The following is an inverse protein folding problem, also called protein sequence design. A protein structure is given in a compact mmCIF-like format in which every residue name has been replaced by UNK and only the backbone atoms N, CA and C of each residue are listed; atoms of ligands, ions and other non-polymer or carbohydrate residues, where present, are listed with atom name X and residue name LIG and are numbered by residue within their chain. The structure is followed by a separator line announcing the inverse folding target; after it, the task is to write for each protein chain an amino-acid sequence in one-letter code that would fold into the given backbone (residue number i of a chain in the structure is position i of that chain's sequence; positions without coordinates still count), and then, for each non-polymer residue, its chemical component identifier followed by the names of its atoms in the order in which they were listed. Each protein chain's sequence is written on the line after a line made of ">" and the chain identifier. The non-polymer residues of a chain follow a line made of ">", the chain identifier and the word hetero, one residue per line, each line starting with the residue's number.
data_IF_902802931712
#
_entry.id   IF_902802931712
#
_cell.length_a   1.000
_cell.length_b   1.000
_cell.length_c   1.000
_cell.angle_alpha   90.00
_cell.angle_beta   90.00
_cell.angle_gamma   90.00
#
_symmetry.space_group_name_H-M   'P 1'
#
loop_
_entity.id
_entity.type
_entity.pdbx_description
1 polymer ?
#
# COMPACT_ATOMS: atom_id res chain seq x y z
N UNK A 1 18.25 4.55 14.55
CA UNK A 1 17.36 3.96 13.41
C UNK A 1 16.41 3.37 14.61
N UNK A 2 14.60 3.65 14.34
CA UNK A 2 13.94 2.81 15.47
C UNK A 2 13.24 1.74 14.54
N UNK A 3 13.47 0.24 14.97
CA UNK A 3 12.87 -0.65 14.13
C UNK A 3 11.40 -0.78 14.81
N UNK A 4 10.36 -0.71 14.01
CA UNK A 4 8.79 -0.43 14.71
C UNK A 4 8.15 -1.64 13.89
N UNK A 5 8.45 -2.94 13.53
CA UNK A 5 7.86 -3.25 12.99
C UNK A 5 8.62 -4.96 12.95
N UNK A 6 9.75 -5.40 14.11
CA UNK A 6 10.09 -6.62 14.25
C UNK A 6 8.47 -7.48 14.71
N UNK A 7 8.99 -8.66 13.80
CA UNK A 7 7.60 -9.55 14.06
C UNK A 7 7.80 -10.00 15.27
N UNK A 8 6.89 -10.45 15.94
CA UNK A 8 6.48 -10.98 17.27
C UNK A 8 6.40 -9.79 18.45
N UNK A 9 6.48 -8.74 17.86
CA UNK A 9 6.45 -7.74 19.25
C UNK A 9 4.90 -7.14 18.58
N UNK A 10 4.48 -6.14 20.14
CA UNK A 10 3.38 -5.36 19.98
C UNK A 10 3.77 -4.45 18.57
N UNK A 11 4.74 -3.65 17.98
CA UNK A 11 5.14 -2.79 17.25
C UNK A 11 4.70 -3.48 15.90
N UNK A 12 4.55 -4.83 15.35
CA UNK A 12 4.49 -5.50 14.75
C UNK A 12 3.00 -5.40 14.24
N UNK A 13 1.98 -5.77 15.46
CA UNK A 13 0.68 -6.01 15.38
C UNK A 13 0.03 -4.49 14.66
N UNK A 14 -1.12 -5.20 13.83
CA UNK A 14 -1.80 -4.64 13.08
C UNK A 14 -2.85 -3.63 14.70
N UNK A 15 -3.29 -2.22 14.52
CA UNK A 15 -3.61 -1.45 15.54
C UNK A 15 -5.19 -2.40 15.28
N UNK A 16 -5.63 -2.81 16.87
CA UNK A 16 -6.94 -3.35 17.03
C UNK A 16 -8.37 -2.46 16.20
N UNK A 17 -8.53 -1.28 16.33
CA UNK A 17 -9.52 -0.86 14.91
C UNK A 17 -9.50 -0.93 13.64
N UNK A 18 -7.86 -0.99 13.49
CA UNK A 18 -8.25 -1.34 11.94
C UNK A 18 -8.28 -2.98 11.38
N UNK A 19 -7.45 -3.75 12.61
CA UNK A 19 -7.95 -5.34 12.45
C UNK A 19 -9.73 -5.69 12.65
N UNK A 20 -10.21 -5.09 13.43
CA UNK A 20 -11.71 -5.00 13.27
C UNK A 20 -12.02 -5.02 11.74
N UNK A 21 -11.58 -4.07 11.14
CA UNK A 21 -12.27 -3.64 10.11
C UNK A 21 -11.79 -4.67 8.86
N UNK A 22 -10.95 -5.26 8.87
CA UNK A 22 -10.05 -6.52 7.73
C UNK A 22 -11.20 -7.73 7.74
N UNK A 23 -11.60 -7.57 6.36
CA UNK A 23 -11.99 -8.87 5.95
C UNK A 23 -11.32 -10.14 5.20
N UNK A 24 -10.07 -9.78 4.95
CA UNK A 24 -9.22 -10.83 4.61
C UNK A 24 -8.21 -10.82 6.17
N UNK A 25 -7.45 -11.76 5.29
CA UNK A 25 -6.27 -12.41 6.15
C UNK A 25 -5.02 -10.92 6.19
N UNK A 26 -4.44 -10.57 6.75
CA UNK A 26 -3.57 -9.81 6.28
C UNK A 26 -2.03 -10.84 5.63
N UNK A 27 -1.18 -9.78 4.38
CA UNK A 27 -0.36 -10.26 3.78
C UNK A 27 1.41 -9.80 4.36
N UNK A 28 1.98 -10.77 5.20
CA UNK A 28 3.14 -10.28 5.41
C UNK A 28 4.38 -10.00 4.45
N UNK A 29 4.99 -8.89 4.86
CA UNK A 29 6.03 -8.24 3.87
C UNK A 29 7.49 -8.52 4.74
N UNK A 30 8.19 -8.79 3.94
CA UNK A 30 9.62 -8.32 4.61
C UNK A 30 10.94 -7.11 3.74
N UNK A 31 10.02 -6.59 3.16
CA UNK A 31 10.55 -5.76 2.32
C UNK A 31 8.87 -4.32 2.15
N UNK A 32 9.54 -3.39 2.01
CA UNK A 32 8.16 -2.00 1.99
C UNK A 32 7.65 -2.65 0.17
N UNK A 33 7.91 -2.89 -0.78
CA UNK A 33 6.69 -3.33 -1.56
C UNK A 33 6.66 -5.56 -1.23
N UNK A 34 5.68 -5.87 -1.75
CA UNK A 34 5.26 -7.10 -1.45
C UNK A 34 4.80 -7.41 -2.31
N UNK A 35 5.57 -8.80 -3.29
CA UNK A 35 5.65 -9.73 -3.96
C UNK A 35 4.15 -10.48 -3.42
N UNK A 36 3.67 -10.92 -2.37
CA UNK A 36 2.52 -11.80 -2.44
C UNK A 36 1.48 -10.97 -2.38
N UNK A 37 1.56 -9.71 -2.21
CA UNK A 37 0.25 -8.64 -2.56
C UNK A 37 -0.15 -8.65 -3.58
N UNK A 38 1.07 -8.89 -4.54
CA UNK A 38 1.01 -8.53 -6.38
C UNK A 38 0.59 -9.85 -6.67
N UNK A 39 0.81 -10.67 -5.91
CA UNK A 39 0.50 -12.31 -6.70
C UNK A 39 -1.03 -12.63 -6.24
N UNK A 40 -1.69 -12.03 -5.04
CA UNK A 40 -2.82 -12.23 -4.78
C UNK A 40 -3.79 -10.99 -5.61
N UNK A 41 -3.32 -10.14 -5.91
CA UNK A 41 -4.26 -9.68 -6.69
C UNK A 41 -4.05 -9.68 -8.42
N UNK A 42 -3.21 -10.39 -8.75
CA UNK A 42 -3.09 -10.80 -10.01
C UNK A 42 -4.05 -12.11 -9.53
N UNK A 43 -4.17 -13.32 -9.22
CA UNK A 43 -5.26 -13.89 -8.60
C UNK A 43 -6.64 -13.24 -8.73
N UNK A 44 -6.64 -12.33 -8.02
CA UNK A 44 -7.99 -11.92 -7.80
C UNK A 44 -8.60 -11.39 -9.43
N UNK A 45 -7.66 -10.47 -10.08
CA UNK A 45 -7.90 -10.72 -11.64
C UNK A 45 -8.34 -11.73 -12.24
N UNK A 46 -8.01 -12.21 -12.37
CA UNK A 46 -8.41 -13.78 -13.01
C UNK A 46 -9.72 -14.23 -12.72
N UNK A 47 -9.76 -14.19 -11.46
CA UNK A 47 -11.24 -14.75 -11.29
C UNK A 47 -12.08 -13.71 -11.11
N UNK A 48 -11.95 -12.57 -10.22
CA UNK A 48 -13.29 -11.27 -10.60
C UNK A 48 -12.09 -10.09 -11.21
N UNK A 49 -12.68 -9.48 -12.12
CA UNK A 49 -12.01 -8.15 -12.60
C UNK A 49 -11.94 -7.34 -11.70
N UNK A 50 -10.61 -6.74 -11.04
CA UNK A 50 -10.87 -5.46 -10.34
C UNK A 50 -10.99 -4.00 -11.06
N UNK A 51 -12.03 -3.71 -10.66
CA UNK A 51 -12.39 -2.44 -11.04
C UNK A 51 -11.51 -0.96 -10.75
N UNK A 52 -10.40 -1.17 -9.54
CA UNK A 52 -9.63 -0.42 -8.93
C UNK A 52 -9.13 -1.01 -7.58
N UNK A 53 -7.56 -0.23 -7.27
CA UNK A 53 -7.27 -0.38 -5.95
C UNK A 53 -6.60 0.92 -5.22
N UNK A 54 -7.49 0.96 -4.55
CA UNK A 54 -6.89 2.09 -3.34
C UNK A 54 -6.00 1.71 -2.51
N UNK A 55 -5.32 2.43 -2.36
CA UNK A 55 -4.16 2.30 -1.06
C UNK A 55 -4.34 3.41 -0.03
N UNK A 56 -4.08 2.98 0.86
CA UNK A 56 -4.34 3.82 2.09
C UNK A 56 -2.87 3.14 3.18
N UNK A 57 -2.61 4.07 4.11
CA UNK A 57 -1.91 3.30 4.68
C UNK A 57 -0.30 4.50 5.75
N UNK A 58 0.63 3.57 6.07
CA UNK A 58 2.18 4.03 6.40
C UNK A 58 2.67 3.03 5.84
N UNK A 59 4.12 3.63 5.53
CA UNK A 59 4.25 5.27 5.32
C UNK A 59 4.08 6.10 3.79
N UNK A 60 3.33 6.72 3.44
CA UNK A 60 3.54 7.34 1.83
C UNK A 60 4.41 7.23 1.44
N UNK A 61 5.96 7.64 1.32
CA UNK A 61 6.72 7.12 0.77
C UNK A 61 7.56 6.29 0.84
N UNK A 62 7.30 5.29 1.43
CA UNK A 62 7.74 3.98 1.73
C UNK A 62 7.00 2.99 1.45
N UNK A 63 6.19 2.33 2.11
CA UNK A 63 5.45 1.26 1.32
C UNK A 63 4.49 1.49 0.50
N UNK A 64 4.03 2.55 0.76
CA UNK A 64 2.28 3.06 0.03
C UNK A 64 3.05 3.07 -1.58
N UNK A 65 3.77 3.98 -1.64
CA UNK A 65 4.78 4.42 -3.03
C UNK A 65 4.95 2.98 -3.94
N UNK A 66 6.03 2.28 -3.08
CA UNK A 66 6.31 1.02 -3.62
C UNK A 66 5.09 0.00 -3.99
N UNK A 67 4.20 -0.26 -3.14
CA UNK A 67 3.03 -0.99 -3.26
C UNK A 67 2.41 -0.40 -4.53
N UNK A 68 2.21 0.96 -4.45
CA UNK A 68 1.44 1.37 -5.71
C UNK A 68 2.43 1.23 -6.92
N UNK A 69 3.23 1.70 -7.34
CA UNK A 69 4.36 1.03 -8.10
C UNK A 69 4.64 -0.14 -8.57
N UNK A 70 4.16 -1.40 -7.48
CA UNK A 70 3.97 -2.88 -8.20
C UNK A 70 2.99 -3.03 -8.66
N UNK A 71 1.78 -2.58 -8.05
CA UNK A 71 0.28 -2.64 -8.56
C UNK A 71 0.23 -2.18 -10.00
N UNK A 72 0.81 -0.81 -10.25
CA UNK A 72 1.01 -0.65 -11.78
C UNK A 72 1.80 -1.06 -12.87
N UNK A 73 2.37 -1.65 -12.48
CA UNK A 73 3.47 -2.43 -12.93
C UNK A 73 3.05 -3.92 -13.66
N UNK A 74 2.32 -4.38 -12.82
CA UNK A 74 1.79 -5.82 -13.03
C UNK A 74 0.40 -5.62 -13.13
N UNK A 75 -0.52 -4.60 -12.61
CA UNK A 75 -1.81 -5.00 -13.11
C UNK A 75 -1.84 -2.96 -13.96
N UNK A 76 -0.89 -3.20 -15.29
CA UNK A 76 -1.40 -1.89 -15.80
C UNK A 76 -2.61 -1.34 -16.39
N UNK A 77 -3.93 -1.80 -16.46
CA UNK A 77 -5.13 -2.27 -17.00
C UNK A 77 -5.59 -1.48 -15.84
N UNK A 78 -5.47 -1.76 -14.96
CA UNK A 78 -6.45 -1.80 -13.46
C UNK A 78 -5.60 0.01 -12.86
N UNK A 79 -7.07 0.11 -12.74
CA UNK A 79 -6.70 2.00 -11.86
C UNK A 79 -6.20 2.12 -10.75
N UNK A 80 -5.23 2.44 -9.97
CA UNK A 80 -4.37 2.75 -9.07
C UNK A 80 -4.45 3.67 -8.61
N UNK A 81 -4.68 4.16 -7.20
CA UNK A 81 -5.15 5.65 -6.70
C UNK A 81 -5.10 5.24 -5.19
N UNK A 82 -4.29 6.46 -4.37
CA UNK A 82 -3.83 6.64 -3.02
C UNK A 82 -4.85 7.96 -2.17
N UNK A 83 -5.47 7.15 -1.44
CA UNK A 83 -6.08 8.43 -1.07
C UNK A 83 -5.61 8.51 0.05
N UNK A 84 -5.00 10.05 0.02
CA UNK A 84 -3.98 10.96 0.50
C UNK A 84 -4.54 11.40 2.17
N UNK A 85 -5.28 11.45 1.96
CA UNK A 85 -6.13 11.79 4.08
C UNK A 85 -6.32 10.49 4.92
N UNK A 86 -5.66 9.73 4.38
CA UNK A 86 -5.79 8.03 4.60
C UNK A 86 -4.07 7.73 4.75
N UNK A 87 -3.21 8.43 4.56
CA UNK A 87 -1.87 8.12 4.50
C UNK A 87 -0.95 9.22 5.49
N UNK A 88 0.21 8.70 5.89
CA UNK A 88 0.83 9.60 6.48
C UNK A 88 2.29 9.04 6.01
N UNK A 89 3.73 10.11 6.11
CA UNK A 89 5.00 10.06 5.42
C UNK A 89 5.50 9.67 6.96
N UNK A 90 6.91 9.75 6.94
CA UNK A 90 8.07 10.40 7.89
C UNK A 90 7.94 11.45 8.02
N UNK A 91 7.74 12.56 6.88
CA UNK A 91 7.62 13.72 6.86
C UNK A 91 6.47 14.28 5.91
N UNK A 92 6.27 15.53 6.45
CA UNK A 92 5.01 16.25 5.63
C UNK A 92 5.55 16.30 4.28
N UNK A 93 6.78 16.87 4.05
CA UNK A 93 7.39 17.04 3.13
C UNK A 93 7.52 15.55 2.10
N UNK A 94 8.35 14.72 2.95
CA UNK A 94 8.09 13.63 2.11
C UNK A 94 6.84 12.73 1.58
N UNK A 95 5.94 12.94 2.03
CA UNK A 95 4.56 12.76 1.86
C UNK A 95 4.20 13.54 0.41
N UNK A 96 4.31 14.75 0.71
CA UNK A 96 3.87 15.27 -0.57
C UNK A 96 4.83 14.93 -1.80
N UNK A 97 6.36 15.29 -1.32
CA UNK A 97 6.83 14.44 -2.74
C UNK A 97 6.49 13.21 -3.28
N UNK A 98 6.13 12.18 -2.58
CA UNK A 98 5.68 10.93 -3.00
C UNK A 98 4.27 10.91 -3.47
N UNK A 99 3.35 11.85 -3.35
CA UNK A 99 2.07 11.90 -3.87
C UNK A 99 2.74 12.31 -5.59
N UNK A 100 3.53 13.70 -5.63
CA UNK A 100 3.42 14.19 -6.93
C UNK A 100 4.43 13.26 -7.60
N UNK A 101 5.18 12.47 -7.25
CA UNK A 101 5.88 11.43 -8.10
C UNK A 101 4.89 10.35 -8.34
N UNK A 102 3.99 9.54 -7.62
CA UNK A 102 2.79 8.87 -7.78
C UNK A 102 2.18 9.62 -8.87
N UNK A 103 1.80 10.66 -8.98
CA UNK A 103 0.86 11.30 -9.81
C UNK A 103 1.37 10.98 -11.51
N UNK A 104 2.85 11.40 -11.44
CA UNK A 104 3.70 11.51 -12.73
C UNK A 104 3.40 10.06 -12.89
N UNK A 105 3.37 9.18 -12.25
CA UNK A 105 3.05 7.52 -12.70
C UNK A 105 1.73 7.07 -13.00
N UNK A 106 1.03 8.02 -13.37
CA UNK A 106 -0.20 7.93 -13.29
C UNK A 106 -1.15 7.06 -12.70
N UNK A 107 -0.51 7.51 -11.12
CA UNK A 107 -1.23 6.83 -10.06
C UNK A 107 -2.36 7.94 -9.64
N UNK A 108 -3.56 7.91 -9.80
CA UNK A 108 -4.64 9.04 -9.00
C UNK A 108 -4.17 8.96 -7.76
N UNK A 109 -4.78 10.74 -7.27
CA UNK A 109 -4.49 10.84 -5.45
C UNK A 109 -6.04 11.51 -5.53
N UNK A 110 -6.49 11.15 -4.60
CA UNK A 110 -7.62 10.97 -3.98
C UNK A 110 -7.67 12.13 -3.26
#
# INVERSE_FOLDING_TARGET
>A
MLFRSIRGTEGWQIRQEISDLLTEAPVDKVTFGSRELVKKLEQIQEETSIESITLIGLCTDICVISNAMLCKAFLPEVPVQVDASCCAGVTVESHMQALEAMKMCQIDIL
#
